data_IF_239205200625
#
_entry.id   IF_239205200625
#
_cell.length_a   1.000
_cell.length_b   1.000
_cell.length_c   1.000
_cell.angle_alpha   90.00
_cell.angle_beta   90.00
_cell.angle_gamma   90.00
#
_symmetry.space_group_name_H-M   'P 1'
#
loop_
_entity.id
_entity.type
_entity.pdbx_description
1 polymer ?
#
# COMPACT_ATOMS: atom_id res chain seq x y z
N UNK A 1 -15.83 -29.65 -10.10
CA UNK A 1 -16.19 -28.50 -9.87
C UNK A 1 -16.90 -29.08 -8.08
N UNK A 2 -17.86 -29.77 -8.10
CA UNK A 2 -18.50 -30.58 -6.63
C UNK A 2 -17.65 -30.40 -5.77
N UNK A 3 -15.88 -31.18 -5.98
CA UNK A 3 -15.15 -31.28 -4.68
C UNK A 3 -14.82 -29.59 -4.89
N UNK A 4 -15.06 -28.49 -5.06
CA UNK A 4 -14.49 -26.98 -4.68
C UNK A 4 -15.62 -26.48 -3.55
N UNK A 5 -17.15 -27.00 -4.32
CA UNK A 5 -18.44 -26.68 -3.71
C UNK A 5 -18.31 -27.25 -2.25
N UNK A 6 -17.82 -28.65 -2.06
CA UNK A 6 -17.85 -28.94 -0.80
C UNK A 6 -16.96 -28.79 0.59
N UNK A 7 -15.56 -28.73 -0.55
CA UNK A 7 -14.50 -27.84 0.57
C UNK A 7 -14.65 -25.85 0.72
N UNK A 8 -15.73 -25.19 0.12
CA UNK A 8 -15.84 -24.14 0.11
C UNK A 8 -15.63 -23.54 1.49
N UNK A 9 -16.11 -23.87 2.81
CA UNK A 9 -15.78 -23.48 4.08
C UNK A 9 -14.27 -23.21 4.54
N UNK A 10 -13.28 -24.56 3.94
CA UNK A 10 -12.26 -24.13 4.38
C UNK A 10 -11.21 -23.35 3.49
N UNK A 11 -11.95 -22.56 2.25
CA UNK A 11 -10.92 -21.78 1.90
C UNK A 11 -11.83 -20.61 2.37
N UNK A 12 -12.83 -20.42 2.64
CA UNK A 12 -13.03 -19.04 3.08
C UNK A 12 -12.88 -19.06 4.55
N UNK A 13 -12.15 -19.69 5.48
CA UNK A 13 -11.96 -19.57 6.90
C UNK A 13 -10.26 -19.26 6.25
N UNK A 14 -9.52 -19.72 5.52
CA UNK A 14 -8.40 -19.35 4.79
C UNK A 14 -8.24 -18.24 4.59
N UNK A 15 -9.57 -17.66 3.53
CA UNK A 15 -9.57 -16.28 3.01
C UNK A 15 -9.69 -15.47 4.50
N UNK A 16 -10.25 -15.59 5.26
CA UNK A 16 -10.37 -15.09 6.53
C UNK A 16 -9.10 -14.68 7.23
N UNK A 17 -8.42 -15.69 7.19
CA UNK A 17 -6.94 -15.53 7.81
C UNK A 17 -6.12 -14.22 6.92
N UNK A 18 -6.38 -14.43 5.61
CA UNK A 18 -5.72 -13.94 4.99
C UNK A 18 -6.02 -12.05 4.70
N UNK A 19 -7.93 -11.93 5.03
CA UNK A 19 -7.71 -10.68 5.03
C UNK A 19 -7.34 -10.34 6.45
N UNK A 20 -7.55 -10.84 8.04
CA UNK A 20 -7.16 -10.42 8.99
C UNK A 20 -5.21 -9.97 9.27
N UNK A 21 -4.27 -10.62 7.91
CA UNK A 21 -3.29 -10.56 7.71
C UNK A 21 -3.22 -8.92 7.26
N UNK A 22 -3.65 -9.02 6.08
CA UNK A 22 -3.65 -7.85 5.86
C UNK A 22 -4.51 -6.71 6.04
N UNK A 23 -5.40 -6.81 6.88
CA UNK A 23 -6.14 -5.62 7.85
C UNK A 23 -4.90 -5.33 8.59
N UNK A 24 -4.62 -5.95 9.50
CA UNK A 24 -3.50 -6.17 10.66
C UNK A 24 -2.06 -5.04 9.78
N UNK A 25 -1.61 -5.99 9.16
CA UNK A 25 -0.12 -5.60 8.02
C UNK A 25 -1.02 -4.19 7.96
N UNK A 26 -2.13 -3.95 7.27
CA UNK A 26 -2.03 -2.38 6.81
C UNK A 26 -2.19 -1.64 7.50
N UNK A 27 -2.92 -1.51 8.54
CA UNK A 27 -2.83 -0.30 9.94
C UNK A 27 -1.51 -0.08 10.56
N UNK A 28 -0.68 -1.16 10.56
CA UNK A 28 0.72 -1.35 11.24
C UNK A 28 1.46 -0.30 10.04
N UNK A 29 1.64 -0.85 8.96
CA UNK A 29 2.49 -0.05 7.60
C UNK A 29 1.65 1.24 7.62
N UNK A 30 0.46 1.92 7.89
CA UNK A 30 -0.17 3.04 7.95
C UNK A 30 0.34 3.72 8.97
N UNK A 31 0.15 3.45 10.42
CA UNK A 31 0.88 4.09 11.54
C UNK A 31 2.40 4.40 11.53
N UNK A 32 3.21 3.39 10.60
CA UNK A 32 4.82 3.04 10.92
C UNK A 32 4.90 4.18 9.41
N UNK A 33 4.62 4.22 8.36
CA UNK A 33 4.49 5.04 7.13
C UNK A 33 4.10 6.32 7.64
N UNK A 34 2.96 6.70 8.30
CA UNK A 34 2.79 8.43 9.03
C UNK A 34 3.89 8.47 9.81
N UNK A 35 4.77 7.85 11.19
CA UNK A 35 5.28 8.22 11.41
C UNK A 35 6.81 8.78 11.02
N UNK A 36 7.22 7.10 10.12
CA UNK A 36 8.47 7.63 9.89
C UNK A 36 8.65 8.90 8.40
N UNK A 37 7.72 8.74 7.74
CA UNK A 37 7.38 9.60 6.82
C UNK A 37 7.42 11.22 7.00
N UNK A 38 6.58 11.09 8.21
CA UNK A 38 6.63 12.43 8.70
C UNK A 38 7.99 12.87 9.45
N UNK A 39 8.76 12.02 9.83
CA UNK A 39 9.87 11.86 10.78
C UNK A 39 11.27 12.65 9.56
N UNK A 40 11.04 11.94 8.23
CA UNK A 40 11.69 12.24 7.25
C UNK A 40 11.88 13.74 7.02
N UNK A 41 10.52 14.24 7.31
CA UNK A 41 10.56 15.61 6.59
C UNK A 41 10.92 17.16 7.59
N UNK A 42 11.32 16.50 9.14
CA UNK A 42 11.85 16.88 10.20
C UNK A 42 13.29 18.23 10.12
N UNK A 43 12.97 19.06 10.36
CA UNK A 43 14.52 19.88 9.90
C UNK A 43 15.72 19.46 10.50
N UNK A 44 15.31 18.89 11.68
CA UNK A 44 16.41 18.38 12.31
C UNK A 44 17.21 16.91 11.66
N UNK A 45 18.68 16.61 11.86
CA UNK A 45 19.13 15.56 11.40
C UNK A 45 18.65 14.37 11.59
N UNK A 46 18.62 14.04 13.14
CA UNK A 46 18.51 13.22 13.83
C UNK A 46 17.33 12.26 13.87
N UNK A 47 16.37 12.74 13.96
CA UNK A 47 15.17 12.40 13.59
C UNK A 47 14.74 11.76 12.17
N UNK A 48 15.65 12.72 11.13
CA UNK A 48 15.89 12.26 10.09
C UNK A 48 16.39 11.33 9.77
N UNK A 49 17.51 11.06 10.75
CA UNK A 49 18.33 9.57 10.47
C UNK A 49 17.66 8.47 10.45
N UNK A 50 17.30 8.39 11.66
CA UNK A 50 16.29 7.63 12.46
C UNK A 50 15.50 7.36 11.44
N UNK A 51 14.56 8.22 10.49
CA UNK A 51 13.63 7.41 9.66
C UNK A 51 14.22 6.94 8.19
N UNK A 52 15.81 7.79 7.80
CA UNK A 52 16.34 6.81 6.69
C UNK A 52 16.92 5.64 7.03
N UNK A 53 17.17 5.55 7.97
CA UNK A 53 17.61 3.99 8.87
C UNK A 53 16.33 3.24 8.75
N UNK A 54 15.42 3.33 9.21
CA UNK A 54 14.30 2.52 9.16
C UNK A 54 13.72 2.27 7.66
N UNK A 55 13.69 2.91 7.01
CA UNK A 55 13.39 2.85 5.64
C UNK A 55 14.44 2.31 4.89
N UNK A 56 15.77 2.05 4.64
CA UNK A 56 16.89 1.85 3.91
C UNK A 56 16.57 0.53 4.36
N UNK A 57 16.51 0.07 5.65
CA UNK A 57 16.60 -1.43 6.11
C UNK A 57 15.63 -2.26 5.57
N UNK A 58 14.53 -1.71 6.23
CA UNK A 58 12.53 -2.53 5.67
C UNK A 58 12.54 -2.35 4.57
N UNK A 59 13.19 -1.48 3.46
CA UNK A 59 12.78 -1.24 1.76
C UNK A 59 14.09 -2.79 1.37
N UNK A 60 14.99 -2.85 2.08
CA UNK A 60 16.24 -3.42 1.56
C UNK A 60 15.94 -4.94 1.72
N UNK A 61 15.24 -5.57 2.74
CA UNK A 61 14.82 -6.90 3.00
C UNK A 61 13.82 -7.49 2.30
N UNK A 62 13.77 -8.79 1.55
CA UNK A 62 12.55 -8.91 1.34
C UNK A 62 11.78 -9.31 2.05
N UNK A 63 10.30 -9.21 1.96
CA UNK A 63 9.04 -9.07 2.93
C UNK A 63 9.42 -10.99 3.72
N UNK A 64 9.50 -11.78 2.58
CA UNK A 64 9.52 -13.62 3.22
C UNK A 64 10.54 -13.29 4.31
N UNK A 65 11.97 -12.59 3.99
CA UNK A 65 13.29 -13.20 4.79
C UNK A 65 12.78 -12.86 6.16
N UNK A 66 12.19 -11.43 6.09
CA UNK A 66 11.55 -11.02 7.38
C UNK A 66 10.70 -11.67 8.14
N UNK A 67 9.82 -12.49 7.28
CA UNK A 67 8.85 -13.25 7.81
C UNK A 67 9.46 -14.23 8.80
N UNK A 68 10.53 -15.03 7.95
CA UNK A 68 11.34 -16.13 8.85
C UNK A 68 12.16 -15.75 9.57
N UNK A 69 12.58 -14.37 9.68
CA UNK A 69 13.16 -13.48 10.95
C UNK A 69 12.45 -13.77 12.47
N UNK A 70 11.10 -12.96 11.88
CA UNK A 70 10.19 -12.89 13.34
C UNK A 70 9.72 -13.80 13.74
N UNK A 71 9.43 -15.48 12.77
CA UNK A 71 8.56 -16.39 13.68
C UNK A 71 9.99 -17.57 13.93
N UNK A 72 11.17 -17.24 13.45
CA UNK A 72 12.44 -18.30 14.13
C UNK A 72 13.26 -17.75 14.33
N UNK A 73 14.08 -16.89 13.97
CA UNK A 73 15.46 -16.38 14.37
C UNK A 73 15.13 -15.51 15.57
N UNK A 74 14.39 -14.32 15.66
CA UNK A 74 13.46 -13.47 17.01
C UNK A 74 13.91 -14.50 18.25
N UNK A 75 12.89 -15.32 18.04
CA UNK A 75 12.71 -16.34 19.27
C UNK A 75 13.84 -17.12 19.88
N UNK A 76 14.73 -17.32 18.80
CA UNK A 76 16.14 -18.16 19.54
C UNK A 76 17.23 -17.01 20.03
N UNK A 77 17.06 -15.73 19.57
CA UNK A 77 18.15 -14.91 20.12
C UNK A 77 17.07 -14.07 21.52
N UNK A 78 15.91 -13.70 21.20
CA UNK A 78 15.41 -13.59 22.58
C UNK A 78 14.71 -14.40 23.74
N UNK A 79 14.30 -15.46 23.42
CA UNK A 79 13.59 -16.53 23.87
C UNK A 79 12.30 -15.81 23.39
N UNK A 80 11.86 -14.98 23.26
CA UNK A 80 10.21 -14.54 23.08
C UNK A 80 9.15 -15.31 21.80
N UNK A 81 8.69 -16.19 21.83
CA UNK A 81 8.04 -16.89 20.60
C UNK A 81 6.64 -15.74 20.30
N UNK A 82 6.27 -15.54 18.91
CA UNK A 82 5.30 -14.70 18.63
C UNK A 82 4.52 -15.79 18.18
N UNK A 83 3.00 -15.29 18.27
CA UNK A 83 2.29 -16.16 17.42
C UNK A 83 2.56 -15.89 15.76
N UNK A 84 2.56 -16.76 15.11
CA UNK A 84 3.05 -16.89 13.94
C UNK A 84 1.82 -15.62 13.01
N UNK A 85 0.87 -15.91 12.98
CA UNK A 85 -0.20 -14.60 12.52
C UNK A 85 0.22 -13.53 12.60
N UNK A 86 1.09 -13.16 14.17
CA UNK A 86 1.66 -11.66 14.53
C UNK A 86 2.94 -11.19 13.78
N UNK A 87 3.54 -12.75 14.00
CA UNK A 87 5.05 -12.54 13.03
C UNK A 87 4.82 -12.03 11.50
N UNK A 88 3.83 -12.97 11.34
CA UNK A 88 3.34 -12.17 9.54
C UNK A 88 3.07 -10.65 9.26
N UNK A 89 2.20 -10.24 10.20
CA UNK A 89 1.84 -8.92 10.39
C UNK A 89 2.96 -8.03 10.38
N UNK A 90 3.34 -8.19 11.61
CA UNK A 90 4.57 -7.34 12.04
C UNK A 90 5.96 -7.15 10.87
N UNK A 91 6.06 -8.58 10.39
CA UNK A 91 6.95 -8.55 8.82
C UNK A 91 6.62 -7.95 7.38
N UNK A 92 5.47 -7.88 7.67
CA UNK A 92 4.44 -7.34 6.51
C UNK A 92 4.64 -6.05 6.64
N UNK A 93 3.88 -5.60 7.82
CA UNK A 93 3.20 -4.30 8.34
C UNK A 93 5.18 -3.05 8.15
N UNK A 94 6.17 -3.83 8.56
CA UNK A 94 7.69 -3.29 8.62
C UNK A 94 7.67 -2.90 7.35
N UNK A 95 7.92 -4.13 6.61
CA UNK A 95 8.16 -3.14 5.23
C UNK A 95 7.58 -2.37 4.41
N UNK A 96 6.60 -2.53 4.30
CA UNK A 96 5.13 -2.07 3.15
C UNK A 96 4.82 -0.61 4.37
N UNK A 97 5.47 -0.38 5.54
CA UNK A 97 5.67 0.95 6.22
C UNK A 97 6.66 1.31 5.66
N UNK A 98 8.03 0.83 5.54
CA UNK A 98 9.08 1.51 4.60
C UNK A 98 8.53 2.24 3.47
N UNK A 99 7.85 1.34 2.61
CA UNK A 99 7.48 1.71 1.09
C UNK A 99 6.79 3.16 1.73
N UNK A 100 5.48 3.04 2.32
CA UNK A 100 4.73 4.30 2.65
C UNK A 100 4.93 5.43 3.47
N UNK A 101 6.25 5.33 4.07
CA UNK A 101 7.09 6.38 4.54
C UNK A 101 7.79 7.21 3.34
N UNK A 102 8.32 6.77 2.10
CA UNK A 102 8.73 7.37 1.53
C UNK A 102 7.71 7.73 0.43
N UNK A 103 6.54 7.14 0.39
CA UNK A 103 4.86 7.58 0.28
C UNK A 103 4.53 9.20 1.12
N UNK A 104 4.52 9.05 1.68
CA UNK A 104 4.34 10.40 2.78
C UNK A 104 5.40 11.33 2.72
N UNK A 105 6.98 11.14 2.68
CA UNK A 105 7.17 11.98 2.59
C UNK A 105 7.88 12.76 1.25
N UNK A 106 7.29 11.75 -0.05
CA UNK A 106 7.12 12.26 -1.27
C UNK A 106 5.96 13.24 -1.23
N UNK A 107 5.15 12.80 -1.05
CA UNK A 107 3.37 13.62 -0.75
C UNK A 107 3.59 15.07 -0.36
N UNK A 108 4.37 15.28 0.92
CA UNK A 108 4.88 16.27 1.87
C UNK A 108 4.80 17.01 0.99
N UNK A 109 6.54 16.73 0.17
CA UNK A 109 7.43 17.37 -0.69
C UNK A 109 6.87 18.31 -1.79
N UNK A 110 6.14 17.48 -2.21
CA UNK A 110 5.29 17.53 -3.71
C UNK A 110 5.09 18.44 -3.39
N UNK A 111 4.10 19.53 -2.20
CA UNK A 111 2.77 20.80 -1.97
C UNK A 111 4.00 21.80 -2.91
N UNK A 112 3.21 22.52 -3.14
CA UNK A 112 4.10 23.71 -3.68
C UNK A 112 4.73 24.78 -3.21
N UNK A 113 5.90 25.19 -3.20
CA UNK A 113 7.03 25.84 -2.60
C UNK A 113 5.99 26.89 -2.06
N UNK A 114 5.25 27.72 -2.59
CA UNK A 114 4.82 29.25 -2.81
C UNK A 114 3.84 28.58 -1.66
N UNK A 115 3.08 28.00 -1.25
CA UNK A 115 1.99 27.59 -0.21
C UNK A 115 2.46 27.61 0.99
N UNK A 116 3.90 26.89 1.30
CA UNK A 116 4.97 26.91 2.03
C UNK A 116 5.67 28.42 2.77
N UNK A 117 5.71 28.78 1.90
CA UNK A 117 6.63 30.00 1.53
C UNK A 117 5.28 31.11 2.61
N UNK A 118 4.17 31.00 1.86
CA UNK A 118 2.95 32.01 2.28
C UNK A 118 2.65 31.64 4.07
N UNK A 119 2.98 30.34 4.42
CA UNK A 119 2.92 30.14 5.84
C UNK A 119 4.01 30.71 6.55
N UNK A 120 5.34 30.83 5.96
CA UNK A 120 6.24 30.95 6.91
C UNK A 120 6.00 32.50 6.88
N UNK A 121 5.35 33.44 6.07
CA UNK A 121 4.94 34.85 5.60
C UNK A 121 3.42 34.75 7.32
N UNK A 122 3.06 34.02 7.45
CA UNK A 122 2.06 34.00 8.41
C UNK A 122 2.44 33.91 9.93
N UNK A 123 3.91 33.43 9.90
CA UNK A 123 4.54 32.97 11.18
C UNK A 123 4.28 31.74 11.71
N UNK A 124 3.84 30.55 10.79
CA UNK A 124 3.39 29.32 11.49
C UNK A 124 4.43 28.46 12.07
N UNK A 125 4.53 28.09 13.06
CA UNK A 125 5.46 26.71 13.42
C UNK A 125 5.48 26.02 12.26
N UNK A 126 6.63 25.18 12.21
CA UNK A 126 6.64 24.25 11.43
C UNK A 126 5.33 22.77 12.05
N UNK A 127 5.15 23.09 12.93
CA UNK A 127 4.23 21.96 13.13
C UNK A 127 2.52 21.98 12.36
N UNK A 128 2.37 23.47 13.16
CA UNK A 128 1.02 24.52 12.62
C UNK A 128 1.15 24.20 11.00
N UNK A 129 2.26 24.50 10.38
CA UNK A 129 2.51 24.67 9.15
C UNK A 129 1.97 23.65 8.31
N UNK A 130 2.52 21.63 8.68
CA UNK A 130 2.44 20.80 8.61
C UNK A 130 0.94 20.04 8.26
N UNK A 131 0.67 20.67 10.08
CA UNK A 131 -0.96 20.11 10.22
C UNK A 131 -1.56 20.96 9.22
N UNK A 132 -1.82 22.07 9.47
CA UNK A 132 -2.98 22.82 8.61
C UNK A 132 -3.01 23.43 6.78
N UNK A 133 -1.99 23.00 6.44
CA UNK A 133 -1.33 23.44 5.01
C UNK A 133 -1.22 22.52 4.10
N UNK A 134 -0.17 21.56 4.52
CA UNK A 134 0.53 20.88 4.04
C UNK A 134 -0.05 19.38 4.23
N UNK A 135 0.15 18.67 5.07
CA UNK A 135 -0.95 17.19 5.57
C UNK A 135 -2.00 16.99 4.94
N UNK A 136 -3.32 17.96 4.87
CA UNK A 136 -4.35 18.02 4.06
C UNK A 136 -4.27 17.87 2.49
N UNK A 137 -3.11 18.41 2.10
CA UNK A 137 -2.50 18.48 0.60
C UNK A 137 -2.24 17.35 0.51
N UNK A 138 -1.24 16.89 1.21
CA UNK A 138 -0.47 15.79 0.49
C UNK A 138 -1.06 14.58 1.11
N UNK A 139 -2.40 14.45 1.82
CA UNK A 139 -3.27 13.38 2.04
C UNK A 139 -3.80 12.66 0.18
N UNK A 140 -4.57 13.80 0.08
CA UNK A 140 -5.33 13.23 -1.22
C UNK A 140 -4.26 12.59 -2.23
N UNK A 141 -2.69 13.06 -2.28
CA UNK A 141 -1.89 12.95 -3.46
C UNK A 141 -1.38 11.28 -2.64
N UNK A 142 -1.54 10.96 -1.44
CA UNK A 142 -1.04 9.99 -0.97
C UNK A 142 -1.60 8.72 -0.95
N UNK A 143 -2.85 8.71 -1.54
CA UNK A 143 -4.30 7.80 -1.21
C UNK A 143 -4.38 7.07 -2.13
N UNK A 144 -3.82 7.26 -3.44
CA UNK A 144 -4.00 6.47 -4.83
C UNK A 144 -2.74 5.62 -4.94
N UNK A 145 -1.62 5.93 -4.04
CA UNK A 145 -0.32 5.24 -3.94
C UNK A 145 -0.79 3.94 -2.58
N UNK A 146 -1.31 4.37 -1.41
CA UNK A 146 -1.69 4.00 -0.50
C UNK A 146 -2.29 2.78 -0.65
N UNK A 147 -3.23 3.04 -1.95
CA UNK A 147 -4.12 1.84 -2.22
C UNK A 147 -3.56 0.74 -2.88
N UNK A 148 -2.77 0.89 -3.86
CA UNK A 148 -1.64 -0.02 -4.09
C UNK A 148 -0.68 -0.71 -3.45
N UNK A 149 -0.22 -0.37 -2.47
CA UNK A 149 0.36 -0.54 -1.18
C UNK A 149 -0.55 -1.48 -0.33
N UNK A 150 -1.56 -1.37 -0.07
CA UNK A 150 -2.78 -2.34 0.68
C UNK A 150 -2.92 -3.37 -0.40
N UNK A 151 -2.57 -3.54 -1.62
CA UNK A 151 -3.10 -4.32 -2.37
C UNK A 151 -1.03 -5.85 -2.47
N UNK A 152 -0.62 -5.30 -2.82
CA UNK A 152 0.81 -5.63 -2.60
C UNK A 152 1.20 -6.22 -1.06
N UNK A 153 0.92 -5.58 -0.14
CA UNK A 153 0.76 -6.26 0.94
C UNK A 153 -0.21 -7.64 0.94
N UNK A 154 -1.40 -7.14 0.87
CA UNK A 154 -2.34 -8.77 0.54
C UNK A 154 -1.56 -9.40 -0.56
N UNK A 155 -0.78 -9.66 -1.62
CA UNK A 155 -0.11 -10.33 -2.16
C UNK A 155 0.74 -10.58 -1.23
N UNK A 156 1.80 -9.88 -0.75
CA UNK A 156 2.39 -10.15 0.02
C UNK A 156 2.22 -11.41 1.73
N UNK A 157 1.03 -11.47 2.25
CA UNK A 157 0.51 -11.89 2.53
C UNK A 157 0.68 -14.04 1.87
N UNK A 158 0.33 -14.04 1.16
CA UNK A 158 0.49 -15.33 0.37
C UNK A 158 1.93 -16.26 0.69
N UNK A 159 2.84 -15.63 1.32
CA UNK A 159 3.92 -16.05 1.61
C UNK A 159 3.63 -16.89 3.16
N UNK A 160 3.05 -15.94 3.76
CA UNK A 160 2.72 -16.35 5.47
C UNK A 160 2.42 -17.90 5.71
N UNK A 161 2.35 -18.76 4.78
CA UNK A 161 1.72 -20.20 5.09
C UNK A 161 3.08 -21.31 5.35
N UNK A 162 4.43 -20.72 4.98
CA UNK A 162 5.76 -20.50 4.69
C UNK A 162 6.11 -20.80 6.29
N UNK A 163 5.91 -20.17 7.49
CA UNK A 163 5.89 -19.94 8.53
C UNK A 163 4.80 -20.21 9.57
N UNK A 164 3.79 -21.34 8.82
CA UNK A 164 2.72 -21.93 9.67
C UNK A 164 1.38 -21.04 10.09
N UNK A 165 1.25 -19.83 9.37
CA UNK A 165 -0.21 -19.68 8.86
C UNK A 165 -1.00 -20.37 7.89
N UNK A 166 -2.17 -20.77 8.31
CA UNK A 166 -2.95 -21.18 7.66
C UNK A 166 -4.32 -20.65 6.93
N UNK A 167 -3.29 -19.74 6.18
CA UNK A 167 -4.01 -18.74 5.24
C UNK A 167 -4.90 -19.33 3.82
N UNK A 168 -5.29 -18.59 2.70
CA UNK A 168 -5.64 -19.06 2.20
C UNK A 168 -4.76 -20.00 1.10
N UNK A 169 -3.64 -19.53 0.90
CA UNK A 169 -2.26 -20.47 0.15
C UNK A 169 -2.10 -21.77 0.79
N UNK A 170 -1.99 -21.73 1.94
CA UNK A 170 -1.73 -22.85 2.67
C UNK A 170 -3.10 -23.85 2.89
N UNK A 171 -3.93 -23.53 2.51
CA UNK A 171 -5.40 -24.74 2.62
C UNK A 171 -5.45 -24.95 0.75
N UNK A 172 -5.22 -24.13 -0.07
CA UNK A 172 -5.02 -24.46 -1.44
C UNK A 172 -3.55 -25.78 -1.40
N UNK A 173 -2.72 -25.11 -0.54
CA UNK A 173 -1.98 -26.25 -0.79
C UNK A 173 -1.74 -27.84 -0.39
N UNK A 174 -2.65 -27.74 0.98
CA UNK A 174 -3.25 -28.95 1.86
C UNK A 174 -3.99 -29.58 1.13
N UNK A 175 -5.34 -28.59 -0.03
CA UNK A 175 -5.64 -29.36 -1.13
C UNK A 175 -5.02 -30.50 -1.72
N UNK A 176 -4.29 -29.28 -2.73
CA UNK A 176 -3.51 -29.73 -3.41
C UNK A 176 -2.62 -31.34 -2.92
N UNK A 177 -2.27 -31.85 -1.90
CA UNK A 177 -1.50 -32.42 -0.91
C UNK A 177 -2.75 -33.77 -0.43
N UNK A 178 -3.59 -33.53 -0.63
CA UNK A 178 -4.89 -34.32 -0.43
C UNK A 178 -5.39 -34.95 -1.22
N UNK A 179 -5.66 -34.59 -2.30
CA UNK A 179 -6.63 -34.65 -3.37
C UNK A 179 -5.54 -35.04 -4.99
N UNK A 180 -4.22 -34.64 -5.03
CA UNK A 180 -3.59 -34.46 -6.01
C UNK A 180 -3.58 -33.50 -6.95
N UNK A 181 -4.42 -32.52 -7.05
CA UNK A 181 -5.37 -31.93 -7.92
C UNK A 181 -4.90 -30.39 -7.66
N UNK A 182 -3.95 -30.24 -8.60
CA UNK A 182 -3.55 -28.89 -8.42
C UNK A 182 -3.88 -27.94 -8.57
N UNK A 183 -4.87 -27.80 -10.26
CA UNK A 183 -5.43 -26.54 -11.04
C UNK A 183 -6.51 -26.49 -9.79
N UNK A 184 -7.37 -26.93 -9.44
CA UNK A 184 -8.49 -27.50 -9.34
C UNK A 184 -7.90 -26.48 -8.01
N UNK A 185 -7.33 -27.02 -6.94
CA UNK A 185 -6.77 -26.15 -5.72
C UNK A 185 -6.55 -24.82 -5.77
N UNK A 186 -5.66 -24.68 -6.79
CA UNK A 186 -4.94 -23.11 -7.04
C UNK A 186 -5.92 -22.51 -7.26
N UNK A 187 -6.77 -22.83 -8.42
CA UNK A 187 -8.13 -22.14 -9.09
C UNK A 187 -8.97 -21.27 -8.18
N UNK A 188 -9.22 -22.06 -7.09
CA UNK A 188 -9.98 -21.78 -5.75
C UNK A 188 -9.46 -20.27 -5.29
N UNK A 189 -8.58 -20.75 -5.03
CA UNK A 189 -7.17 -19.45 -4.22
C UNK A 189 -7.15 -18.39 -5.09
N UNK A 190 -6.85 -18.95 -6.04
CA UNK A 190 -6.92 -17.39 -7.81
C UNK A 190 -8.12 -16.71 -6.87
N UNK A 191 -9.50 -17.45 -7.50
CA UNK A 191 -10.83 -16.60 -7.40
C UNK A 191 -11.49 -15.61 -6.25
N UNK A 192 -10.44 -16.74 -5.11
CA UNK A 192 -10.95 -15.78 -3.57
C UNK A 192 -9.67 -14.47 -3.37
N UNK A 193 -8.48 -14.32 -4.13
CA UNK A 193 -7.32 -13.80 -4.02
C UNK A 193 -8.22 -12.27 -4.74
N UNK A 194 -8.50 -12.80 -5.90
CA UNK A 194 -9.19 -12.08 -6.90
C UNK A 194 -9.86 -10.92 -6.55
N UNK A 195 -11.00 -11.63 -5.73
CA UNK A 195 -12.35 -11.05 -4.93
C UNK A 195 -11.93 -10.36 -4.14
N UNK A 196 -11.13 -10.56 -3.37
CA UNK A 196 -10.23 -9.87 -2.27
C UNK A 196 -9.79 -8.81 -2.77
N UNK A 197 -8.72 -8.69 -3.81
CA UNK A 197 -8.40 -7.68 -4.27
C UNK A 197 -9.43 -6.24 -4.85
N UNK A 198 -10.45 -6.94 -5.50
CA UNK A 198 -11.57 -6.48 -5.90
C UNK A 198 -12.16 -5.42 -5.12
N UNK A 199 -12.89 -6.30 -3.88
CA UNK A 199 -13.27 -5.39 -2.55
C UNK A 199 -12.41 -4.15 -2.31
N UNK A 200 -10.85 -4.58 -1.83
CA UNK A 200 -9.89 -3.23 -1.49
C UNK A 200 -9.71 -2.80 -2.42
N UNK A 201 -9.96 -2.88 -3.73
CA UNK A 201 -9.60 -1.86 -4.69
C UNK A 201 -10.75 -1.09 -4.58
N UNK A 202 -12.17 -1.39 -4.61
CA UNK A 202 -13.47 -1.15 -4.39
C UNK A 202 -13.35 0.35 -3.55
N UNK A 203 -12.95 -0.38 -2.33
CA UNK A 203 -12.77 0.46 -1.10
C UNK A 203 -11.58 1.82 -1.00
N UNK A 204 -10.45 1.42 -1.25
CA UNK A 204 -9.68 2.25 -1.84
C UNK A 204 -10.10 3.60 -2.80
N UNK A 205 -10.99 2.74 -3.58
CA UNK A 205 -11.34 4.21 -4.95
C UNK A 205 -12.71 4.92 -3.60
N UNK A 206 -13.35 4.31 -3.34
CA UNK A 206 -14.37 5.37 -2.13
C UNK A 206 -13.77 5.95 -1.86
N UNK A 207 -12.29 5.89 -0.74
CA UNK A 207 -11.85 6.84 -0.19
C UNK A 207 -11.09 7.68 -0.35
N UNK A 208 -10.65 7.32 -2.38
CA UNK A 208 -9.87 8.46 -2.80
C UNK A 208 -11.09 9.57 -3.25
N UNK A 209 -12.19 9.23 -3.67
CA UNK A 209 -13.36 9.73 -4.36
C UNK A 209 -13.68 11.00 -3.20
N UNK A 210 -13.93 10.10 -1.67
CA UNK A 210 -13.89 11.48 -0.53
C UNK A 210 -13.30 12.46 -0.22
N UNK A 211 -11.79 11.63 -0.30
CA UNK A 211 -10.28 12.87 0.21
C UNK A 211 -10.87 13.98 -1.23
N UNK A 212 -10.65 13.72 -2.31
CA UNK A 212 -10.91 14.58 -3.84
C UNK A 212 -11.93 15.61 -2.91
N UNK A 213 -13.10 14.84 -3.28
CA UNK A 213 -14.27 15.59 -2.91
C UNK A 213 -14.30 16.91 -1.97
N UNK A 214 -13.42 16.69 -0.74
CA UNK A 214 -13.04 17.57 0.57
C UNK A 214 -12.35 18.37 0.02
N UNK A 215 -11.58 18.31 -0.64
CA UNK A 215 -10.34 19.78 -1.50
C UNK A 215 -10.69 20.18 -2.38
N UNK A 216 -12.23 19.88 -3.24
CA UNK A 216 -12.45 21.08 -4.65
C UNK A 216 -12.09 20.40 -5.80
N UNK A 217 -11.07 19.37 -5.63
CA UNK A 217 -10.57 18.63 -6.81
C UNK A 217 -11.40 17.65 -7.58
N UNK A 218 -11.91 18.11 -8.60
CA UNK A 218 -12.47 17.17 -9.93
C UNK A 218 -11.69 16.08 -9.76
N UNK A 219 -11.62 14.60 -9.56
CA UNK A 219 -11.30 13.84 -9.59
C UNK A 219 -10.54 13.42 -11.05
N UNK A 220 -9.41 13.04 -11.58
CA UNK A 220 -8.78 12.63 -12.49
C UNK A 220 -9.67 12.35 -13.40
N UNK A 221 -10.36 12.55 -14.36
CA UNK A 221 -11.30 11.75 -15.70
C UNK A 221 -11.03 10.70 -15.66
N UNK A 222 -12.17 9.61 -15.75
CA UNK A 222 -11.80 8.43 -16.29
C UNK A 222 -11.29 8.02 -17.58
N UNK A 223 -10.28 7.32 -17.39
CA UNK A 223 -9.72 6.93 -18.99
C UNK A 223 -10.66 6.41 -19.82
N UNK A 224 -11.85 6.75 -20.15
CA UNK A 224 -12.84 6.85 -21.02
C UNK A 224 -12.25 7.13 -22.35
N UNK A 225 -12.30 6.26 -23.65
CA UNK A 225 -12.11 6.33 -24.88
C UNK A 225 -12.17 7.74 -25.22
N UNK A 226 -13.13 8.62 -24.96
CA UNK A 226 -13.35 9.79 -25.30
C UNK A 226 -11.84 10.74 -25.24
N UNK A 227 -10.89 10.68 -24.06
CA UNK A 227 -10.08 11.65 -24.09
C UNK A 227 -9.20 11.29 -25.47
N UNK A 228 -9.06 10.07 -25.68
CA UNK A 228 -7.95 10.03 -26.97
C UNK A 228 -8.36 10.11 -27.92
N UNK A 229 -9.72 11.03 -28.44
CA UNK A 229 -9.57 11.04 -29.60
C UNK A 229 -9.78 12.75 -29.45
N UNK A 230 -9.28 13.40 -28.23
CA UNK A 230 -9.25 14.97 -28.43
C UNK A 230 -7.54 15.16 -28.68
N UNK A 231 -7.08 14.73 -30.15
CA UNK A 231 -5.95 15.44 -30.49
C UNK A 231 -6.78 17.08 -30.64
N UNK A 232 -6.29 18.21 -29.90
CA UNK A 232 -6.01 19.26 -30.47
C UNK A 232 -5.46 19.30 -31.94
N UNK A 233 -6.48 19.85 -33.10
CA UNK A 233 -5.53 19.78 -34.71
C UNK A 233 -4.92 21.12 -34.31
N UNK A 234 -3.59 20.83 -34.73
CA UNK A 234 -2.53 21.59 -35.23
C UNK A 234 -2.98 22.29 -36.00
N UNK A 235 -3.94 23.70 -35.77
CA UNK A 235 -4.41 24.75 -36.82
C UNK A 235 -2.68 25.32 -37.43
N UNK A 236 -2.95 24.57 -38.69
CA UNK A 236 -1.83 25.15 -39.89
C UNK A 236 -1.54 26.63 -39.91
N UNK A 237 -0.41 27.12 -39.69
CA UNK A 237 0.21 27.96 -39.92
C UNK A 237 0.15 28.04 -41.39
N UNK A 238 -0.76 28.57 -42.36
CA UNK A 238 -0.41 28.72 -43.73
C UNK A 238 -0.04 30.17 -43.93
N UNK A 239 0.93 30.21 -44.58
CA UNK A 239 2.20 31.21 -45.19
C UNK A 239 1.29 32.41 -45.38
N UNK A 240 1.62 33.60 -45.21
CA UNK A 240 1.29 34.76 -45.87
C UNK A 240 2.94 35.16 -46.66
N UNK A 241 3.51 35.08 -47.84
CA UNK A 241 4.63 35.74 -48.41
C UNK A 241 4.54 36.81 -48.86
N UNK A 242 4.77 37.58 -48.71
CA UNK A 242 4.19 39.33 -49.79
C UNK A 242 5.94 40.51 -49.89
N UNK A 243 6.11 40.39 -50.52
CA UNK A 243 7.12 40.96 -51.60
C UNK A 243 6.94 42.47 -51.11
N UNK A 244 7.94 42.94 -50.96
CA UNK A 244 8.17 43.99 -52.04
C UNK A 244 9.46 45.36 -51.00
#
# INVERSE_FOLDING_TARGET
>A
MQFLIERLPLYLDGAWVTVQLTIGGSALAFVLAMAFGILGTVPHWLPRAVATVYVEVFRGIAALVLMFWMAYALPQLTGFQLEDRFAAILAVGLNVGAYGAEVVRAAINAVPKAQVEATVALNLSWFQRLRLVVLPQAWAQMLPTFGNLVIELMKATAVAYLIGVVDLTAVAQQMRQATGETIAAFFGALVLYFLIAQVLIFGMRLLERRANRKLGRTPPGGTGLGALLRHPAVAGATGGGGSS
#
